data_IF_936185309799
#
_entry.id   IF_936185309799
#
_cell.length_a   1.000
_cell.length_b   1.000
_cell.length_c   1.000
_cell.angle_alpha   90.00
_cell.angle_beta   90.00
_cell.angle_gamma   90.00
#
_symmetry.space_group_name_H-M   'P 1'
#
loop_
_entity.id
_entity.type
_entity.pdbx_description
1 polymer ?
#
# COMPACT_ATOMS: atom_id res chain seq x y z
N UNK A 1 33.82 -19.02 3.12
CA UNK A 1 33.26 -18.32 2.12
C UNK A 1 32.30 -17.97 2.11
N UNK A 2 32.09 -16.29 2.67
CA UNK A 2 31.34 -15.80 2.40
C UNK A 2 29.64 -16.00 1.36
N UNK A 3 28.57 -16.41 2.12
CA UNK A 3 27.59 -16.46 0.61
C UNK A 3 27.48 -15.43 -0.15
N UNK A 4 27.10 -15.63 -1.66
CA UNK A 4 27.06 -14.04 -2.46
C UNK A 4 26.06 -13.55 -1.17
N UNK A 5 26.34 -12.64 -1.03
CA UNK A 5 25.82 -11.83 0.25
C UNK A 5 24.19 -11.39 -0.25
N UNK A 6 23.37 -11.43 0.19
CA UNK A 6 21.58 -10.84 -0.68
C UNK A 6 21.84 -9.39 -0.57
N UNK A 7 21.86 -8.40 -1.15
CA UNK A 7 22.22 -7.34 -1.26
C UNK A 7 20.81 -6.63 -0.45
N UNK A 8 20.23 -6.67 -1.13
CA UNK A 8 18.57 -6.35 -0.14
C UNK A 8 18.66 -6.64 1.16
N UNK A 9 19.26 -7.61 2.24
CA UNK A 9 19.62 -7.72 3.32
C UNK A 9 20.23 -6.65 3.99
N UNK A 10 21.33 -6.23 3.44
CA UNK A 10 21.59 -4.73 4.60
C UNK A 10 21.70 -3.77 3.52
N UNK A 11 20.20 -3.57 2.59
CA UNK A 11 20.06 -2.15 2.26
C UNK A 11 19.03 -1.73 3.58
N UNK A 12 19.71 0.11 2.81
CA UNK A 12 18.59 0.90 3.93
C UNK A 12 17.70 1.66 2.80
N UNK A 13 16.65 1.49 2.77
CA UNK A 13 15.33 1.76 2.22
C UNK A 13 15.19 3.29 2.47
N UNK A 14 15.10 4.14 1.30
CA UNK A 14 13.92 5.63 2.38
C UNK A 14 13.33 5.46 0.84
N UNK A 15 12.25 5.78 2.01
CA UNK A 15 10.82 5.80 1.02
C UNK A 15 10.23 7.12 0.88
N UNK A 16 10.57 7.99 -0.80
CA UNK A 16 9.81 9.39 -1.27
C UNK A 16 8.35 9.09 -1.32
N UNK A 17 7.83 10.13 -1.02
CA UNK A 17 6.28 10.19 -1.73
C UNK A 17 6.15 11.52 -2.51
N UNK A 18 6.47 11.01 -3.48
CA UNK A 18 7.21 12.37 -4.45
C UNK A 18 6.69 13.70 -4.97
N UNK A 19 5.03 13.50 -4.53
CA UNK A 19 4.38 14.80 -4.72
C UNK A 19 4.83 15.45 -3.32
N UNK A 20 5.37 15.19 -2.32
CA UNK A 20 5.89 15.99 -1.36
C UNK A 20 7.26 16.28 -0.96
N UNK A 21 7.74 15.64 -2.05
CA UNK A 21 9.37 15.37 -1.84
C UNK A 21 10.48 16.31 -1.79
N UNK A 22 9.78 17.23 -2.93
CA UNK A 22 11.13 18.31 -3.84
C UNK A 22 10.19 18.85 -5.09
N UNK A 23 9.93 20.17 -5.09
CA UNK A 23 9.40 20.46 -6.01
C UNK A 23 10.97 21.78 -7.20
N UNK A 24 10.76 21.08 -7.92
CA UNK A 24 11.84 21.64 -9.28
C UNK A 24 11.92 22.99 -10.14
N UNK A 25 10.50 23.11 -10.03
CA UNK A 25 9.85 23.79 -11.09
C UNK A 25 9.07 25.38 -10.61
N UNK A 26 8.54 24.77 -9.43
CA UNK A 26 7.78 25.84 -8.83
C UNK A 26 6.29 26.34 -9.40
N UNK A 27 5.93 24.32 -8.98
CA UNK A 27 4.22 24.82 -9.35
C UNK A 27 3.62 24.11 -8.49
N UNK A 28 4.58 24.14 -7.23
CA UNK A 28 3.65 23.15 -5.88
C UNK A 28 3.69 21.97 -5.66
N UNK A 29 4.20 20.83 -6.71
CA UNK A 29 4.05 19.66 -6.80
C UNK A 29 5.93 19.16 -6.25
N UNK A 30 6.09 18.02 -5.68
CA UNK A 30 7.27 17.40 -5.85
C UNK A 30 7.88 16.80 -7.25
N UNK A 31 8.85 16.66 -7.93
CA UNK A 31 9.10 15.92 -9.03
C UNK A 31 10.43 15.16 -9.27
N UNK A 32 10.24 14.61 -10.05
CA UNK A 32 11.85 13.86 -10.85
C UNK A 32 12.64 14.33 -10.46
N UNK A 33 12.87 15.71 -11.11
CA UNK A 33 14.60 16.70 -11.01
C UNK A 33 14.52 16.66 -9.47
N UNK A 34 13.43 17.27 -9.09
CA UNK A 34 13.53 17.58 -7.77
C UNK A 34 14.22 16.69 -7.13
N UNK A 35 13.85 15.06 -6.59
CA UNK A 35 14.34 14.00 -6.37
C UNK A 35 16.25 13.70 -7.13
N UNK A 36 16.30 13.96 -7.79
CA UNK A 36 17.69 14.03 -9.10
C UNK A 36 18.15 14.45 -7.84
N UNK A 37 17.94 16.13 -7.58
CA UNK A 37 18.83 16.76 -7.19
C UNK A 37 19.23 16.73 -5.86
N UNK A 38 18.98 15.44 -5.30
CA UNK A 38 18.80 15.24 -3.79
C UNK A 38 19.94 13.89 -3.87
N UNK A 39 20.47 13.51 -4.73
CA UNK A 39 20.62 12.45 -4.53
C UNK A 39 21.74 12.37 -3.84
N UNK A 40 22.76 13.43 -4.07
CA UNK A 40 23.78 13.18 -3.07
C UNK A 40 23.62 13.76 -1.40
N UNK A 41 22.57 14.30 -1.16
CA UNK A 41 21.79 13.76 -0.13
C UNK A 41 21.58 13.01 0.91
N UNK A 42 21.10 11.83 -0.12
CA UNK A 42 20.54 10.26 0.37
C UNK A 42 21.51 9.66 0.44
N UNK A 43 22.84 9.63 -0.40
CA UNK A 43 24.21 8.54 -0.35
C UNK A 43 24.50 9.49 1.12
N UNK A 44 24.64 10.62 1.08
CA UNK A 44 25.47 11.02 2.34
C UNK A 44 24.53 10.78 3.67
N UNK A 45 23.53 10.28 3.61
CA UNK A 45 22.25 9.60 4.75
C UNK A 45 22.73 8.12 4.77
N UNK A 46 23.21 7.63 3.95
CA UNK A 46 23.83 6.57 3.61
C UNK A 46 22.25 5.29 3.45
N UNK A 47 21.68 5.73 2.38
CA UNK A 47 20.23 5.12 1.71
C UNK A 47 21.47 4.58 0.54
N UNK A 48 20.55 3.31 0.13
CA UNK A 48 21.01 2.49 -0.70
C UNK A 48 20.16 1.90 -1.47
N UNK A 49 18.77 2.16 -1.23
CA UNK A 49 17.89 2.02 -2.16
C UNK A 49 17.03 3.37 -1.72
N UNK A 50 16.29 3.55 -3.62
CA UNK A 50 15.42 4.85 -3.31
C UNK A 50 13.82 3.82 -3.42
N UNK A 51 12.86 4.28 -2.32
CA UNK A 51 11.53 3.12 -2.77
C UNK A 51 10.92 4.97 -3.48
N UNK A 52 10.45 4.95 -4.80
CA UNK A 52 8.68 5.85 -5.02
C UNK A 52 7.62 5.29 -5.07
N UNK A 53 6.93 6.07 -3.85
CA UNK A 53 5.33 5.05 -3.80
C UNK A 53 4.95 6.44 -5.22
N UNK A 54 3.97 5.55 -5.78
CA UNK A 54 3.57 5.58 -7.37
C UNK A 54 3.60 7.02 -7.88
N UNK A 55 4.04 6.90 -9.03
CA UNK A 55 4.50 8.19 -10.18
C UNK A 55 3.66 7.89 -11.27
N UNK A 56 2.82 7.01 -11.80
CA UNK A 56 2.57 6.44 -13.10
C UNK A 56 1.12 7.81 -13.18
N UNK A 57 0.61 7.53 -14.44
CA UNK A 57 -0.48 8.73 -14.83
C UNK A 57 -1.32 8.09 -13.98
N UNK A 58 -1.84 9.13 -13.22
CA UNK A 58 -3.15 8.63 -11.99
C UNK A 58 -4.12 10.34 -11.88
N UNK A 59 -5.24 9.64 -11.77
CA UNK A 59 -6.39 11.01 -11.39
C UNK A 59 -6.36 11.56 -9.85
N UNK A 60 -5.24 10.96 -9.35
CA UNK A 60 -5.43 11.40 -7.92
C UNK A 60 -6.34 11.08 -6.70
N UNK A 61 -7.20 10.47 -7.04
CA UNK A 61 -8.53 10.05 -6.25
C UNK A 61 -8.15 9.42 -5.29
N UNK A 62 -6.66 8.75 -4.96
CA UNK A 62 -6.05 7.84 -4.04
C UNK A 62 -4.43 8.35 -4.23
N UNK A 63 -4.19 9.65 -4.18
CA UNK A 63 -3.14 10.62 -4.10
C UNK A 63 -1.84 9.39 -5.52
N UNK A 64 -1.96 8.91 -6.43
CA UNK A 64 -1.32 8.24 -7.27
C UNK A 64 -1.71 6.67 -7.38
N UNK A 65 -2.22 5.79 -6.31
CA UNK A 65 -2.50 4.68 -6.16
C UNK A 65 -3.75 4.10 -6.95
N UNK A 66 -4.49 4.91 -7.85
CA UNK A 66 -5.47 4.88 -8.35
C UNK A 66 -5.00 5.07 -9.86
N UNK A 67 -3.93 4.19 -10.56
CA UNK A 67 -3.55 4.04 -11.16
C UNK A 67 -3.98 3.81 -13.14
N UNK A 68 -4.07 5.00 -14.09
CA UNK A 68 -4.96 5.23 -15.33
C UNK A 68 -3.74 4.32 -16.17
N UNK A 69 -2.27 4.85 -16.12
CA UNK A 69 -1.49 3.94 -17.31
C UNK A 69 0.01 3.68 -16.42
N UNK A 70 0.31 2.37 -16.45
CA UNK A 70 1.31 1.71 -15.56
C UNK A 70 2.43 2.18 -16.35
N UNK A 71 2.64 2.46 -17.70
CA UNK A 71 3.61 2.56 -18.92
C UNK A 71 4.50 4.21 -18.77
N UNK A 72 3.56 4.72 -18.28
CA UNK A 72 3.83 6.56 -18.47
C UNK A 72 3.91 6.92 -17.20
N UNK A 73 4.79 8.17 -16.85
CA UNK A 73 5.02 8.97 -15.45
C UNK A 73 3.69 9.88 -16.03
N UNK A 74 3.28 10.44 -14.75
CA UNK A 74 2.36 11.72 -14.30
C UNK A 74 3.17 12.68 -14.62
N UNK A 75 2.50 13.37 -15.86
CA UNK A 75 3.29 14.66 -16.17
C UNK A 75 3.59 15.67 -14.89
N UNK A 76 2.78 15.43 -14.01
CA UNK A 76 2.98 16.67 -12.46
C UNK A 76 4.54 15.88 -12.08
N UNK A 77 4.90 14.45 -11.93
CA UNK A 77 6.06 14.23 -11.88
C UNK A 77 7.32 14.29 -12.79
N UNK A 78 6.87 14.37 -13.96
CA UNK A 78 7.82 14.62 -15.32
C UNK A 78 7.95 13.88 -16.18
N UNK A 79 8.73 13.04 -16.97
CA UNK A 79 8.75 12.28 -17.94
C UNK A 79 9.69 10.60 -17.71
N UNK A 80 9.32 9.94 -18.49
CA UNK A 80 9.96 8.67 -18.62
C UNK A 80 11.94 9.10 -18.94
N UNK A 81 11.74 9.97 -20.17
CA UNK A 81 13.05 10.43 -19.82
C UNK A 81 13.70 11.08 -18.38
N UNK A 82 12.94 11.88 -17.60
CA UNK A 82 13.34 12.49 -15.91
C UNK A 82 13.68 11.12 -15.91
N UNK A 83 12.89 10.09 -15.85
CA UNK A 83 13.09 9.15 -14.71
C UNK A 83 14.16 7.47 -15.13
N UNK A 84 14.57 8.04 -16.39
CA UNK A 84 15.71 7.18 -17.15
C UNK A 84 16.74 7.85 -16.38
N UNK A 85 17.24 9.57 -16.03
CA UNK A 85 17.81 10.40 -15.83
C UNK A 85 18.01 10.42 -13.84
N UNK A 86 16.80 9.75 -13.23
CA UNK A 86 16.73 9.58 -11.85
C UNK A 86 17.44 8.11 -11.87
N UNK A 87 17.06 7.19 -12.48
CA UNK A 87 17.47 5.78 -12.39
C UNK A 87 19.15 5.79 -12.37
N UNK A 88 19.97 6.42 -13.87
CA UNK A 88 21.30 6.50 -14.06
C UNK A 88 22.25 7.52 -12.89
N UNK A 89 21.42 8.85 -12.23
CA UNK A 89 21.49 9.13 -11.28
C UNK A 89 22.13 8.29 -10.04
N UNK A 90 21.25 7.44 -9.62
CA UNK A 90 20.82 6.29 -8.34
C UNK A 90 22.19 5.32 -9.00
N UNK A 91 21.99 4.55 -9.86
CA UNK A 91 23.46 3.61 -10.04
C UNK A 91 24.41 4.20 -10.25
N UNK A 92 24.93 5.28 -10.86
CA UNK A 92 26.22 5.74 -10.74
C UNK A 92 26.59 6.39 -8.92
N UNK A 93 25.57 6.10 -8.25
CA UNK A 93 26.06 6.48 -6.96
C UNK A 93 25.70 5.27 -5.95
N UNK A 94 26.08 3.99 -6.99
CA UNK A 94 25.47 2.58 -6.05
C UNK A 94 24.30 2.70 -5.21
N UNK A 95 23.51 3.35 -5.71
CA UNK A 95 21.89 3.14 -5.30
C UNK A 95 20.89 2.31 -6.10
N UNK A 96 20.03 1.93 -5.64
CA UNK A 96 18.74 0.84 -6.18
C UNK A 96 17.52 2.16 -6.39
N UNK A 97 16.42 1.32 -7.40
CA UNK A 97 15.81 2.05 -7.29
C UNK A 97 14.52 1.27 -7.21
N UNK A 98 13.36 0.94 -6.24
CA UNK A 98 12.36 -0.08 -6.23
C UNK A 98 11.03 1.21 -6.60
N UNK A 99 10.39 0.37 -7.56
CA UNK A 99 9.01 1.21 -7.79
C UNK A 99 7.55 0.75 -7.14
N UNK A 100 6.99 1.33 -6.88
CA UNK A 100 5.67 0.71 -6.00
C UNK A 100 4.87 0.55 -7.45
N UNK A 101 4.36 -1.42 -6.99
CA UNK A 101 3.55 -2.11 -7.66
C UNK A 101 2.31 -2.26 -7.54
N UNK A 102 1.06 -1.31 -7.55
CA UNK A 102 -0.03 -1.19 -7.13
C UNK A 102 -0.99 -2.18 -8.78
N UNK A 103 -1.43 -3.27 -7.73
CA UNK A 103 -2.26 -4.27 -9.06
C UNK A 103 -3.21 -5.08 -8.45
N UNK A 104 -3.01 -4.65 -7.17
CA UNK A 104 -5.04 -5.17 -6.91
C UNK A 104 -5.64 -4.52 -7.28
N UNK A 105 -5.75 -3.07 -7.78
CA UNK A 105 -7.05 -2.26 -8.88
C UNK A 105 -6.08 -1.67 -9.40
N UNK A 106 -6.71 -0.87 -10.73
CA UNK A 106 -6.69 0.10 -11.74
C UNK A 106 -7.35 1.69 -11.01
N UNK A 107 -7.21 2.58 -11.88
CA UNK A 107 -7.95 3.88 -11.84
C UNK A 107 -9.13 3.19 -12.62
N UNK A 108 -10.57 3.59 -13.02
CA UNK A 108 -11.44 3.29 -13.39
C UNK A 108 -11.36 4.43 -14.50
N UNK A 109 -10.34 5.35 -14.47
CA UNK A 109 -9.85 5.84 -15.92
C UNK A 109 -9.04 4.96 -16.72
N UNK A 110 -8.63 3.96 -16.39
CA UNK A 110 -7.74 3.04 -17.06
C UNK A 110 -7.99 2.45 -18.11
N UNK A 111 -7.38 2.32 -19.58
CA UNK A 111 -7.96 1.31 -20.58
C UNK A 111 -8.47 0.01 -20.60
N UNK A 112 -8.31 -0.28 -19.84
CA UNK A 112 -8.74 -1.81 -19.39
C UNK A 112 -10.07 -1.41 -18.99
N UNK A 113 -10.22 -0.55 -17.91
CA UNK A 113 -11.43 -0.22 -17.17
C UNK A 113 -12.55 0.09 -17.72
N UNK A 114 -12.21 0.84 -18.77
CA UNK A 114 -13.19 1.72 -20.13
C UNK A 114 -13.21 0.28 -20.80
N UNK A 115 -12.35 -0.29 -21.22
CA UNK A 115 -13.21 -1.47 -22.49
C UNK A 115 -13.57 -2.32 -21.50
N UNK A 116 -13.52 -2.97 -20.13
CA UNK A 116 -14.31 -3.51 -19.58
C UNK A 116 -15.79 -2.75 -19.19
N UNK A 117 -15.82 -1.93 -19.19
CA UNK A 117 -16.95 -0.98 -18.51
C UNK A 117 -17.90 -1.00 -20.12
N UNK A 118 -17.54 -0.92 -21.19
CA UNK A 118 -18.29 -0.65 -22.31
C UNK A 118 -19.49 -1.51 -23.13
N UNK A 119 -19.40 -2.71 -22.43
CA UNK A 119 -20.04 -3.72 -22.94
C UNK A 119 -19.95 -5.50 -22.00
N UNK A 120 -20.76 -6.27 -21.64
CA UNK A 120 -20.62 -7.37 -20.92
C UNK A 120 -20.10 -8.35 -22.00
N UNK A 121 -19.76 -8.41 -23.42
CA UNK A 121 -19.21 -8.77 -24.48
C UNK A 121 -17.67 -8.70 -24.43
N UNK A 122 -17.06 -7.41 -24.18
CA UNK A 122 -15.90 -6.87 -24.20
C UNK A 122 -15.18 -8.26 -23.71
N UNK A 123 -14.11 -8.09 -24.61
CA UNK A 123 -12.92 -9.13 -24.31
C UNK A 123 -11.90 -8.77 -22.93
N UNK A 124 -11.92 -7.43 -22.64
CA UNK A 124 -12.15 -7.19 -21.23
C UNK A 124 -12.31 -7.11 -20.17
N UNK A 125 -14.41 -8.08 -20.56
CA UNK A 125 -14.98 -7.58 -19.10
C UNK A 125 -14.54 -8.43 -18.32
N UNK A 126 -14.08 -9.84 -18.08
CA UNK A 126 -14.05 -10.12 -16.79
C UNK A 126 -12.55 -9.59 -15.85
N UNK A 127 -11.94 -8.53 -17.03
CA UNK A 127 -10.27 -8.24 -16.27
C UNK A 127 -10.62 -7.34 -15.08
N UNK A 128 -12.15 -7.02 -15.03
CA UNK A 128 -12.47 -6.60 -13.40
C UNK A 128 -14.00 -7.61 -12.65
N UNK A 129 -14.11 -7.56 -11.47
CA UNK A 129 -15.14 -8.49 -10.86
C UNK A 129 -16.54 -7.66 -11.24
N UNK A 130 -16.88 -7.68 -11.79
CA UNK A 130 -18.34 -7.25 -12.21
C UNK A 130 -19.33 -8.46 -11.76
N UNK A 131 -20.68 -8.02 -11.31
CA UNK A 131 -21.49 -8.54 -10.90
C UNK A 131 -23.18 -8.35 -10.73
N UNK A 132 -24.24 -8.84 -11.11
CA UNK A 132 -25.50 -8.76 -11.43
C UNK A 132 -26.05 -7.70 -10.19
N UNK A 133 -26.83 -6.93 -10.04
CA UNK A 133 -27.79 -6.72 -8.94
C UNK A 133 -28.56 -7.41 -7.93
N UNK A 134 -28.52 -7.29 -6.81
CA UNK A 134 -29.39 -7.76 -5.93
C UNK A 134 -30.28 -7.26 -5.76
N UNK A 135 -31.95 -7.39 -5.24
CA UNK A 135 -33.21 -7.01 -4.82
C UNK A 135 -34.02 -7.20 -3.85
N UNK A 136 -33.86 -6.49 -2.71
CA UNK A 136 -34.65 -6.77 -1.84
C UNK A 136 -36.27 -6.61 -1.95
N UNK A 137 -36.87 -7.54 -0.74
CA UNK A 137 -38.66 -7.65 -0.84
C UNK A 137 -39.07 -6.37 -1.42
N UNK A 138 -38.76 -5.13 -1.36
CA UNK A 138 -39.59 -4.59 -1.86
C UNK A 138 -39.15 -3.94 -3.25
N UNK A 139 -38.05 -4.64 -3.87
CA UNK A 139 -37.64 -4.44 -5.24
C UNK A 139 -36.79 -3.05 -5.01
N UNK A 140 -36.05 -2.50 -4.16
CA UNK A 140 -34.85 -1.86 -4.62
C UNK A 140 -33.52 -2.84 -4.80
N UNK A 141 -32.44 -2.10 -5.71
CA UNK A 141 -31.38 -2.63 -5.81
C UNK A 141 -30.43 -2.63 -4.61
N UNK A 142 -29.84 -3.74 -4.58
CA UNK A 142 -28.76 -3.99 -3.62
C UNK A 142 -27.69 -4.78 -4.65
N UNK A 143 -26.00 -4.12 -3.83
CA UNK A 143 -25.15 -4.87 -4.34
C UNK A 143 -25.04 -6.54 -3.88
N UNK A 144 -24.06 -6.64 -4.73
CA UNK A 144 -24.10 -8.47 -4.74
C UNK A 144 -23.68 -9.08 -3.39
N UNK A 145 -23.01 -8.15 -2.70
CA UNK A 145 -22.99 -8.69 -1.18
C UNK A 145 -22.95 -7.28 -0.11
N UNK A 146 -22.71 -7.67 0.95
CA UNK A 146 -22.69 -6.10 2.12
C UNK A 146 -21.17 -6.64 2.48
N UNK A 147 -20.28 -6.16 1.67
CA UNK A 147 -18.79 -5.86 1.84
C UNK A 147 -18.72 -4.63 1.92
N UNK A 148 -17.90 -3.93 3.27
CA UNK A 148 -17.04 -2.92 3.22
C UNK A 148 -16.63 -2.35 2.41
N UNK A 149 -16.06 -0.94 1.93
CA UNK A 149 -15.25 -0.52 1.02
C UNK A 149 -14.52 0.10 2.58
N UNK A 150 -12.81 0.28 2.01
CA UNK A 150 -11.93 0.58 2.93
C UNK A 150 -11.84 2.19 2.96
N UNK A 151 -12.21 2.85 1.94
CA UNK A 151 -12.74 4.16 1.80
C UNK A 151 -13.81 4.28 1.46
N UNK A 152 -14.60 5.47 2.37
CA UNK A 152 -15.80 6.17 2.18
C UNK A 152 -15.99 7.19 1.26
N UNK A 153 -16.19 7.12 0.51
CA UNK A 153 -16.64 8.10 -0.78
C UNK A 153 -17.91 9.29 -0.24
N UNK A 154 -17.61 9.89 0.72
CA UNK A 154 -18.88 10.68 1.51
C UNK A 154 -19.67 11.55 0.79
N UNK A 155 -19.25 11.44 -0.56
CA UNK A 155 -19.81 12.19 -1.69
C UNK A 155 -20.69 11.33 -2.87
N UNK A 156 -20.52 9.80 -2.15
CA UNK A 156 -21.32 8.85 -3.14
C UNK A 156 -22.38 8.10 -2.16
N UNK A 157 -23.66 8.33 -3.02
CA UNK A 157 -24.81 7.53 -2.60
C UNK A 157 -25.17 5.82 -2.43
N UNK A 158 -23.77 5.45 -2.35
CA UNK A 158 -23.22 4.02 -1.76
C UNK A 158 -22.45 4.25 -0.54
N UNK A 159 -22.20 4.95 0.03
CA UNK A 159 -20.84 5.36 0.70
C UNK A 159 -20.88 4.15 1.92
N UNK A 160 -19.89 3.69 1.87
CA UNK A 160 -19.31 2.77 2.45
C UNK A 160 -19.76 1.23 1.99
N UNK A 161 -20.08 0.99 0.24
CA UNK A 161 -20.25 -0.14 -0.03
C UNK A 161 -18.92 -0.42 -0.86
N UNK A 162 -18.31 -1.70 -1.01
CA UNK A 162 -17.38 -2.24 -1.77
C UNK A 162 -17.54 -2.25 -3.10
N UNK A 163 -19.13 -1.77 -3.51
CA UNK A 163 -19.69 -1.65 -5.22
C UNK A 163 -19.77 -0.83 -5.71
N UNK A 164 -19.92 -0.67 -6.62
CA UNK A 164 -20.38 0.71 -7.30
C UNK A 164 -21.07 0.22 -8.77
N UNK A 165 -22.20 0.93 -8.95
CA UNK A 165 -22.77 0.56 -9.81
C UNK A 165 -22.87 1.37 -11.10
N UNK A 166 -22.77 0.06 -12.54
CA UNK A 166 -22.82 0.69 -13.57
C UNK A 166 -23.91 1.06 -14.14
N UNK A 167 -24.13 2.36 -14.65
CA UNK A 167 -26.09 1.97 -15.19
C UNK A 167 -25.74 1.07 -16.77
N UNK A 168 -24.65 1.36 -17.58
CA UNK A 168 -24.26 1.01 -19.02
C UNK A 168 -24.47 -0.15 -18.86
N UNK A 169 -24.13 -1.13 -17.91
CA UNK A 169 -24.13 -2.78 -18.26
C UNK A 169 -25.12 -3.59 -17.15
N UNK A 170 -25.69 -1.91 -16.35
CA UNK A 170 -26.64 -2.63 -15.28
C UNK A 170 -26.29 -3.66 -14.09
N UNK A 171 -24.76 -3.29 -13.97
CA UNK A 171 -23.91 -4.83 -12.99
C UNK A 171 -23.26 -3.76 -12.01
N UNK A 172 -22.84 -4.39 -10.88
CA UNK A 172 -21.60 -3.52 -9.94
C UNK A 172 -20.52 -4.09 -10.67
N UNK A 173 -19.13 -3.23 -10.46
CA UNK A 173 -18.06 -3.89 -9.96
C UNK A 173 -17.24 -3.26 -8.88
N UNK A 174 -16.41 -4.37 -8.45
CA UNK A 174 -16.06 -4.35 -7.02
C UNK A 174 -15.15 -3.57 -7.11
N UNK A 175 -14.50 -2.62 -5.94
CA UNK A 175 -13.87 -1.70 -5.81
C UNK A 175 -13.29 -2.11 -4.23
N UNK A 176 -12.48 -2.86 -3.23
CA UNK A 176 -11.95 -2.19 -1.75
C UNK A 176 -11.79 -1.30 -1.19
N UNK A 177 -11.15 -0.13 -1.96
CA UNK A 177 -10.74 1.00 -1.72
C UNK A 177 -11.84 2.07 -2.19
N UNK A 178 -11.58 3.33 -2.45
CA UNK A 178 -11.92 4.15 -3.55
C UNK A 178 -12.79 3.43 -4.52
N UNK A 179 -14.31 4.22 -5.16
CA UNK A 179 -15.01 3.90 -6.25
C UNK A 179 -14.54 4.10 -7.43
N UNK A 180 -13.16 4.90 -7.55
CA UNK A 180 -12.45 4.94 -8.81
C UNK A 180 -10.75 4.06 -8.73
N UNK A 181 -11.13 2.90 -7.84
CA UNK A 181 -9.92 2.18 -7.72
C UNK A 181 -10.57 0.19 -8.10
N UNK A 182 -10.98 0.51 -9.06
CA UNK A 182 -11.72 -1.08 -9.52
C UNK A 182 -10.66 -2.15 -9.60
N UNK A 183 -11.31 -3.03 -8.65
CA UNK A 183 -10.18 -4.17 -8.22
C UNK A 183 -9.95 -4.90 -9.45
N UNK A 184 -8.91 -5.72 -9.60
CA UNK A 184 -8.52 -6.47 -10.56
C UNK A 184 -8.82 -8.11 -10.44
N UNK A 185 -9.39 -8.36 -11.57
CA UNK A 185 -9.73 -9.94 -11.83
C UNK A 185 -8.46 -10.93 -11.95
N UNK A 186 -7.61 -11.37 -10.34
CA UNK A 186 -6.84 -11.96 -10.49
C UNK A 186 -6.87 -13.68 -11.26
N UNK A 187 -8.25 -14.08 -10.79
CA UNK A 187 -8.49 -15.41 -11.54
C UNK A 187 -8.05 -15.36 -13.15
N UNK A 188 -8.54 -14.35 -13.69
CA UNK A 188 -8.37 -14.34 -14.79
C UNK A 188 -6.76 -14.37 -15.62
N UNK A 189 -6.03 -15.75 -16.59
CA UNK A 189 -4.96 -15.21 -16.80
C UNK A 189 -4.10 -14.35 -17.49
N UNK A 190 -5.33 -14.01 -18.27
CA UNK A 190 -5.04 -12.84 -19.41
C UNK A 190 -4.23 -11.07 -18.40
N UNK A 191 -5.25 -11.27 -16.85
CA UNK A 191 -4.99 -9.76 -16.05
C UNK A 191 -3.57 -10.35 -15.76
N UNK A 192 -2.93 -11.63 -15.28
CA UNK A 192 -1.75 -11.67 -14.83
C UNK A 192 -0.90 -11.73 -15.56
N UNK A 193 -0.95 -12.26 -16.86
CA UNK A 193 -0.29 -11.94 -18.18
C UNK A 193 0.03 -10.54 -18.22
N UNK A 194 -0.68 -9.48 -18.34
CA UNK A 194 -0.49 -8.12 -18.27
C UNK A 194 0.19 -7.72 -17.47
N UNK A 195 0.29 -7.62 -15.97
CA UNK A 195 0.60 -7.58 -14.97
C UNK A 195 2.09 -7.76 -15.28
N UNK A 196 2.27 -8.94 -15.43
CA UNK A 196 3.74 -10.34 -16.26
C UNK A 196 4.92 -8.80 -16.65
N UNK A 197 3.83 -8.71 -18.06
CA UNK A 197 4.51 -7.65 -18.99
C UNK A 197 4.89 -6.31 -18.39
N UNK A 198 4.07 -5.52 -17.33
CA UNK A 198 4.31 -4.34 -16.88
C UNK A 198 5.41 -4.07 -15.77
N UNK A 199 5.54 -5.77 -15.37
CA UNK A 199 6.38 -5.51 -14.31
C UNK A 199 7.73 -5.72 -15.58
N UNK A 200 7.79 -6.57 -16.34
CA UNK A 200 9.26 -6.50 -17.09
C UNK A 200 9.25 -5.36 -17.63
N UNK A 201 8.34 -4.80 -18.45
CA UNK A 201 8.75 -2.96 -18.85
C UNK A 201 9.46 -2.79 -17.72
N UNK A 202 9.24 -2.57 -16.46
CA UNK A 202 10.12 -1.55 -15.42
C UNK A 202 11.20 -2.23 -15.49
N UNK A 203 11.16 -3.71 -15.04
CA UNK A 203 12.99 -4.01 -14.90
C UNK A 203 13.71 -3.97 -15.92
N UNK A 204 12.70 -3.96 -17.60
CA UNK A 204 13.98 -4.43 -18.46
C UNK A 204 14.66 -2.92 -18.36
N UNK A 205 13.73 -2.07 -18.07
CA UNK A 205 14.32 -0.48 -17.97
C UNK A 205 15.04 -0.51 -17.08
N UNK A 206 15.70 -1.26 -16.01
CA UNK A 206 16.74 -1.14 -14.74
C UNK A 206 16.47 -1.09 -13.59
N UNK A 207 14.80 -0.82 -13.31
CA UNK A 207 14.53 -1.00 -11.85
C UNK A 207 15.04 -2.27 -11.16
N UNK A 208 15.87 -1.84 -9.96
CA UNK A 208 15.93 -2.85 -8.89
C UNK A 208 15.02 -3.54 -7.96
N UNK A 209 13.52 -3.32 -7.84
CA UNK A 209 12.60 -4.05 -7.65
C UNK A 209 11.14 -3.37 -7.48
N UNK A 210 11.10 -3.83 -6.65
CA UNK A 210 9.13 -3.63 -6.24
C UNK A 210 8.82 -3.79 -4.98
N UNK A 211 8.23 -2.52 -4.42
CA UNK A 211 6.78 -2.56 -3.37
C UNK A 211 5.95 -2.96 -3.79
N UNK A 212 4.65 -4.05 -2.98
CA UNK A 212 3.76 -4.63 -3.76
C UNK A 212 2.79 -3.98 -2.95
N UNK A 213 2.16 -2.88 -3.60
CA UNK A 213 0.60 -2.63 -2.46
C UNK A 213 -0.28 -3.52 -2.60
N UNK A 214 -0.59 -3.40 -0.99
CA UNK A 214 -1.57 -4.34 -0.46
C UNK A 214 -2.00 -6.10 -1.50
N UNK A 215 -0.97 -6.38 -1.76
CA UNK A 215 -0.66 -7.42 -2.40
C UNK A 215 -1.43 -9.27 -1.95
N UNK A 216 -1.55 -9.01 -0.82
CA UNK A 216 -2.39 -10.13 0.22
C UNK A 216 -3.90 -10.11 -0.48
N UNK A 217 -4.07 -8.97 -0.84
CA UNK A 217 -5.87 -8.85 -1.48
C UNK A 217 -6.01 -9.32 -3.01
N UNK A 218 -5.07 -9.77 -3.16
CA UNK A 218 -5.71 -10.14 -4.98
C UNK A 218 -5.98 -11.22 -5.41
N UNK A 219 -6.53 -12.04 -4.23
CA UNK A 219 -7.18 -13.72 -4.20
C UNK A 219 -8.08 -13.20 -3.28
N UNK A 220 -9.63 -13.20 -3.99
CA UNK A 220 -10.60 -13.07 -3.72
C UNK A 220 -11.78 -14.74 -3.48
N UNK A 221 -12.23 -14.53 -2.37
CA UNK A 221 -12.95 -16.19 -2.37
C UNK A 221 -13.96 -16.48 -3.41
N UNK A 222 -13.81 -17.78 -4.01
CA UNK A 222 -15.40 -17.42 -5.10
C UNK A 222 -16.16 -17.34 -4.33
N UNK A 223 -17.40 -17.10 -5.57
CA UNK A 223 -18.60 -16.24 -5.07
C UNK A 223 -18.94 -15.44 -3.86
N UNK A 224 -17.48 -14.82 -3.80
CA UNK A 224 -17.81 -13.24 -3.17
C UNK A 224 -19.19 -13.48 -2.09
N UNK A 225 -19.04 -14.37 -0.80
CA UNK A 225 -19.80 -14.41 -0.09
C UNK A 225 -19.90 -13.44 0.70
N UNK A 226 -21.42 -13.08 1.40
CA UNK A 226 -22.06 -12.27 2.38
C UNK A 226 -20.78 -12.06 3.42
N UNK A 227 -20.63 -11.12 4.12
CA UNK A 227 -19.32 -11.22 5.30
C UNK A 227 -20.55 -10.90 6.60
N UNK A 228 -19.84 -11.98 7.70
CA UNK A 228 -20.65 -12.02 8.99
C UNK A 228 -21.06 -10.82 9.29
N UNK A 229 -21.99 -10.49 10.08
CA UNK A 229 -22.95 -9.19 10.54
C UNK A 229 -22.17 -9.15 12.04
N UNK A 230 -20.94 -8.56 12.30
CA UNK A 230 -20.28 -8.34 13.37
C UNK A 230 -21.03 -7.02 13.93
N UNK A 231 -21.06 -6.11 13.48
CA UNK A 231 -22.34 -4.79 13.53
C UNK A 231 -23.57 -4.35 13.33
N UNK A 232 -24.19 -4.98 13.56
CA UNK A 232 -26.05 -5.19 13.08
C UNK A 232 -26.42 -3.45 12.63
N UNK A 233 -25.73 -2.38 13.26
CA UNK A 233 -26.13 -1.05 12.89
C UNK A 233 -25.61 -0.74 11.31
N UNK A 234 -24.71 -1.04 10.90
CA UNK A 234 -23.60 -1.39 9.95
C UNK A 234 -24.66 -1.96 8.49
N UNK A 235 -24.78 -1.21 7.45
CA UNK A 235 -25.31 -1.86 6.36
C UNK A 235 -24.12 -2.68 5.57
N UNK A 236 -22.66 -2.23 5.72
CA UNK A 236 -21.78 -3.03 5.60
C UNK A 236 -20.45 -3.56 6.38
N UNK A 237 -20.12 -4.67 6.17
CA UNK A 237 -19.41 -5.60 6.71
C UNK A 237 -18.12 -5.24 6.44
N UNK A 238 -17.43 -5.90 7.28
CA UNK A 238 -15.45 -5.95 7.21
C UNK A 238 -15.50 -7.50 6.41
N UNK A 239 -15.11 -7.62 5.68
CA UNK A 239 -14.96 -8.72 4.62
C UNK A 239 -13.51 -9.09 4.43
N UNK A 240 -12.66 -8.68 5.41
CA UNK A 240 -11.26 -8.84 5.19
C UNK A 240 -10.72 -10.52 4.98
N UNK A 241 -11.76 -11.15 5.98
CA UNK A 241 -11.45 -12.98 5.76
C UNK A 241 -11.69 -13.49 4.66
N UNK A 242 -12.29 -13.00 3.52
CA UNK A 242 -12.74 -13.22 1.79
C UNK A 242 -12.05 -13.09 1.02
N UNK A 243 -10.77 -11.70 1.42
CA UNK A 243 -9.85 -11.41 0.17
C UNK A 243 -8.50 -11.32 0.65
N UNK A 244 -8.21 -11.13 1.77
CA UNK A 244 -6.86 -10.66 2.76
C UNK A 244 -6.36 -12.65 3.05
N UNK A 245 -5.14 -12.44 2.29
CA UNK A 245 -4.76 -14.19 2.02
C UNK A 245 -5.22 -14.88 1.24
N UNK A 246 -6.16 -14.71 0.35
CA UNK A 246 -7.22 -15.42 -0.14
C UNK A 246 -6.63 -16.76 -0.56
N UNK A 247 -7.77 -17.68 -1.05
CA UNK A 247 -7.39 -18.71 -1.45
C UNK A 247 -5.97 -18.95 -2.14
N UNK A 248 -5.89 -18.32 -3.70
CA UNK A 248 -4.78 -18.55 -4.33
C UNK A 248 -3.87 -17.48 -4.37
N UNK A 249 -3.91 -16.77 -3.27
CA UNK A 249 -2.70 -15.37 -3.59
C UNK A 249 -1.09 -16.07 -3.51
N UNK A 250 -1.17 -16.87 -2.34
CA UNK A 250 0.67 -17.84 -3.04
C UNK A 250 0.54 -18.37 -4.04
N UNK A 251 -0.12 -19.08 -4.74
CA UNK A 251 -0.25 -19.58 -6.19
C UNK A 251 -0.27 -18.48 -6.87
N UNK A 252 -0.36 -17.43 -6.92
CA UNK A 252 0.09 -16.03 -8.00
C UNK A 252 1.07 -15.78 -7.26
N UNK A 253 1.32 -15.41 -6.58
CA UNK A 253 2.88 -15.13 -6.28
C UNK A 253 4.11 -16.11 -6.58
N UNK A 254 3.74 -17.54 -6.38
CA UNK A 254 4.27 -18.09 -6.82
C UNK A 254 4.32 -18.35 -8.67
N UNK A 255 3.32 -17.94 -9.29
CA UNK A 255 3.21 -17.78 -10.31
C UNK A 255 4.53 -16.57 -10.41
N UNK A 256 4.25 -15.42 -9.96
CA UNK A 256 4.72 -14.13 -10.69
C UNK A 256 6.44 -14.24 -10.84
N UNK A 257 6.57 -15.24 -9.23
CA UNK A 257 8.56 -15.29 -8.89
C UNK A 257 8.78 -15.92 -10.40
N UNK A 258 8.05 -17.54 -10.73
CA UNK A 258 8.34 -18.40 -11.93
C UNK A 258 8.40 -17.84 -13.57
N UNK A 259 7.34 -16.63 -13.74
CA UNK A 259 7.27 -15.85 -14.87
C UNK A 259 8.34 -14.38 -14.70
N UNK A 260 8.49 -13.92 -13.85
CA UNK A 260 9.00 -12.89 -13.86
C UNK A 260 10.24 -12.50 -12.85
N UNK A 261 10.30 -12.79 -11.32
CA UNK A 261 10.74 -11.94 -10.38
C UNK A 261 12.36 -12.51 -10.32
N UNK A 262 12.15 -13.98 -10.25
CA UNK A 262 13.23 -14.92 -10.49
C UNK A 262 14.37 -15.09 -11.73
N UNK A 263 13.49 -13.64 -12.53
CA UNK A 263 14.89 -13.95 -13.59
C UNK A 263 15.93 -12.72 -13.67
N UNK A 264 15.26 -11.53 -12.33
CA UNK A 264 16.49 -10.92 -12.37
C UNK A 264 16.87 -10.58 -10.93
N UNK A 265 17.96 -10.10 -10.47
CA UNK A 265 18.44 -9.52 -9.21
C UNK A 265 17.66 -8.36 -8.44
N UNK A 266 16.87 -9.02 -8.08
CA UNK A 266 15.59 -7.62 -7.45
C UNK A 266 15.68 -7.81 -5.82
N UNK A 267 15.13 -6.52 -5.19
CA UNK A 267 14.24 -6.76 -3.77
C UNK A 267 12.69 -6.82 -4.14
N UNK A 268 12.20 -7.17 -3.35
CA UNK A 268 10.59 -7.54 -3.23
C UNK A 268 10.05 -7.34 -1.74
N UNK A 269 9.11 -6.33 -1.59
CA UNK A 269 8.55 -6.28 0.07
C UNK A 269 6.63 -6.17 -0.83
N UNK A 270 6.59 -7.06 0.32
CA UNK A 270 4.62 -7.02 -0.02
C UNK A 270 4.22 -6.21 0.84
N UNK A 271 3.27 -5.37 0.38
CA UNK A 271 2.59 -4.92 1.93
C UNK A 271 1.26 -5.92 2.10
N UNK A 272 1.39 -6.05 3.60
CA UNK A 272 0.05 -7.17 4.06
C UNK A 272 -0.61 -6.87 4.64
N UNK A 273 -1.57 -5.42 4.37
CA UNK A 273 -2.93 -5.04 5.56
C UNK A 273 -3.72 -6.27 6.12
N UNK A 274 -4.40 -5.82 7.45
CA UNK A 274 -5.01 -6.96 7.84
C UNK A 274 -4.55 -8.31 8.16
N UNK A 275 -3.40 -8.46 7.99
CA UNK A 275 -2.43 -9.53 8.64
C UNK A 275 -1.81 -9.33 9.74
N UNK A 276 -1.98 -10.09 11.25
CA UNK A 276 -1.20 -9.31 11.95
C UNK A 276 -0.75 -11.03 12.32
N UNK A 277 -0.99 -12.47 11.75
CA UNK A 277 -0.45 -13.60 11.80
C UNK A 277 0.76 -13.92 11.90
N UNK A 278 2.05 -14.02 12.44
CA UNK A 278 2.98 -14.16 11.85
C UNK A 278 3.23 -15.71 11.14
N UNK A 279 2.46 -16.58 11.41
CA UNK A 279 2.71 -17.94 10.43
C UNK A 279 1.52 -17.55 9.16
N UNK A 280 1.01 -17.05 8.63
CA UNK A 280 0.46 -16.81 7.46
C UNK A 280 1.22 -15.44 6.51
N UNK A 281 2.06 -14.71 7.66
CA UNK A 281 3.33 -13.36 6.75
C UNK A 281 4.38 -14.70 6.95
N UNK A 282 4.86 -15.23 7.21
CA UNK A 282 5.65 -16.34 7.20
C UNK A 282 5.98 -17.23 5.74
N UNK A 283 4.80 -17.35 4.83
CA UNK A 283 4.46 -17.63 3.60
C UNK A 283 4.94 -17.30 2.97
N UNK A 284 4.47 -16.00 2.84
CA UNK A 284 5.21 -15.12 1.86
C UNK A 284 6.84 -14.98 1.86
N UNK A 285 7.23 -15.28 3.20
CA UNK A 285 8.66 -13.97 3.19
C UNK A 285 9.87 -15.90 2.89
N UNK A 286 9.20 -16.60 3.71
CA UNK A 286 10.02 -17.62 3.76
C UNK A 286 10.73 -18.69 2.32
N UNK A 287 12.24 -18.33 2.54
CA UNK A 287 12.84 -19.35 1.54
C UNK A 287 12.02 -20.48 -0.01
N UNK A 288 11.86 -21.38 1.18
CA UNK A 288 11.14 -22.57 0.90
C UNK A 288 9.82 -22.46 0.17
N UNK A 289 9.17 -21.76 -0.11
CA UNK A 289 7.89 -20.97 -0.57
C UNK A 289 8.04 -20.39 -1.88
N UNK A 290 9.27 -19.31 -2.29
CA UNK A 290 9.80 -18.72 -3.14
C UNK A 290 9.03 -17.81 -3.78
N UNK A 291 8.20 -17.05 -3.07
CA UNK A 291 7.24 -15.80 -3.00
C UNK A 291 8.13 -13.98 -2.92
N UNK A 292 7.87 -14.04 -1.91
CA UNK A 292 8.63 -12.37 -1.88
C UNK A 292 10.04 -12.31 -0.87
N UNK A 293 10.65 -11.47 -0.76
CA UNK A 293 11.96 -11.41 0.39
C UNK A 293 12.08 -10.68 1.26
N UNK A 294 10.17 -9.89 1.19
CA UNK A 294 9.92 -9.29 2.97
C UNK A 294 8.67 -9.43 2.65
N UNK A 295 8.27 -8.68 3.70
CA UNK A 295 6.53 -8.23 3.88
C UNK A 295 6.59 -7.11 5.15
N UNK A 296 5.57 -6.11 4.54
CA UNK A 296 5.53 -5.16 5.82
C UNK A 296 4.28 -5.60 6.44
N UNK A 297 4.78 -5.96 7.68
CA UNK A 297 3.45 -6.57 8.87
C UNK A 297 2.61 -4.94 9.25
N UNK A 298 2.26 -5.17 9.56
CA UNK A 298 1.14 -3.72 10.09
C UNK A 298 1.03 -3.69 11.89
N UNK A 299 0.67 -5.18 12.72
CA UNK A 299 0.85 -5.22 14.12
C UNK A 299 1.21 -4.43 14.53
N UNK A 300 2.66 -3.70 14.67
CA UNK A 300 3.11 -2.80 15.47
C UNK A 300 2.50 -1.45 15.39
N UNK A 301 2.22 -1.20 14.00
CA UNK A 301 1.09 0.17 13.35
C UNK A 301 -0.70 -0.18 13.82
N UNK A 302 -0.45 -0.91 14.01
CA UNK A 302 -1.87 -1.16 14.45
C UNK A 302 -2.17 -1.07 16.18
N UNK A 303 -0.73 -0.86 17.04
CA UNK A 303 -0.62 -1.11 18.47
C UNK A 303 -1.68 -0.23 19.04
N UNK A 304 -1.58 0.80 18.47
CA UNK A 304 -2.54 2.17 19.49
C UNK A 304 -3.96 2.78 18.49
N UNK A 305 -4.47 1.42 17.81
CA UNK A 305 -5.75 1.10 17.39
C UNK A 305 -6.80 0.07 18.22
N UNK A 306 -7.76 0.66 18.23
CA UNK A 306 -8.96 -0.76 18.71
C UNK A 306 -9.21 -1.69 18.53
N UNK A 307 -8.88 -2.85 18.77
CA UNK A 307 -9.15 -3.97 18.68
C UNK A 307 -10.84 -4.73 18.71
N UNK A 308 -11.31 -3.72 17.67
CA UNK A 308 -12.80 -4.00 17.37
C UNK A 308 -13.55 -4.68 16.19
N UNK A 309 -14.15 -4.93 16.15
CA UNK A 309 -14.63 -5.66 14.35
C UNK A 309 -14.64 -5.14 13.52
N UNK A 310 -14.65 -3.55 13.78
CA UNK A 310 -14.18 -2.52 12.45
C UNK A 310 -13.04 -2.06 12.95
N UNK A 311 -12.18 -1.61 11.54
CA UNK A 311 -11.02 -0.79 11.76
C UNK A 311 -11.19 0.67 12.22
N UNK A 312 -10.72 0.88 13.21
CA UNK A 312 -11.32 2.87 13.21
C UNK A 312 -10.10 3.48 13.70
N UNK A 313 -9.44 3.51 12.75
CA UNK A 313 -8.13 4.06 12.65
C UNK A 313 -7.96 5.68 13.01
N UNK A 314 -8.83 5.96 13.07
CA UNK A 314 -9.05 7.66 13.90
C UNK A 314 -9.39 7.82 15.37
N UNK A 315 -9.66 6.15 15.88
CA UNK A 315 -9.21 5.96 17.15
C UNK A 315 -8.37 5.72 18.34
N UNK A 316 -7.72 6.49 18.79
CA UNK A 316 -6.83 6.11 19.58
C UNK A 316 -6.70 4.86 20.78
N UNK A 317 -6.14 4.31 21.13
CA UNK A 317 -6.28 2.99 22.15
C UNK A 317 -5.24 3.07 23.29
N UNK A 318 -5.17 3.17 24.27
CA UNK A 318 -3.96 3.24 25.25
C UNK A 318 -3.27 1.71 25.04
N UNK A 319 -1.82 2.00 25.14
CA UNK A 319 -0.87 1.30 25.27
C UNK A 319 0.18 0.95 25.70
N UNK A 320 1.14 0.05 26.38
CA UNK A 320 2.05 -0.10 26.82
C UNK A 320 3.11 -0.46 26.33
N UNK A 321 4.71 0.16 26.51
CA UNK A 321 5.60 -0.03 26.31
C UNK A 321 6.00 -1.88 25.95
N UNK A 322 5.26 -3.08 26.63
CA UNK A 322 5.29 -4.02 27.17
C UNK A 322 5.09 -4.92 25.68
N UNK A 323 4.33 -3.90 25.39
CA UNK A 323 3.46 -4.68 24.07
C UNK A 323 4.14 -4.00 22.79
N UNK A 324 4.56 -2.94 22.63
CA UNK A 324 5.15 -2.94 21.59
C UNK A 324 6.73 -4.02 21.30
N UNK A 325 7.26 -3.79 23.33
CA UNK A 325 8.54 -4.55 22.88
C UNK A 325 8.07 -6.00 22.67
N UNK A 326 6.76 -6.85 22.97
CA UNK A 326 6.50 -8.18 23.09
C UNK A 326 6.33 -7.97 20.93
N UNK A 327 5.71 -7.44 20.56
CA UNK A 327 5.20 -7.58 18.93
C UNK A 327 6.61 -6.99 18.28
N UNK A 328 7.95 -6.13 18.32
CA UNK A 328 9.28 -6.09 17.73
C UNK A 328 9.90 -7.90 18.33
N UNK A 329 10.03 -8.35 19.84
CA UNK A 329 10.69 -8.94 20.08
C UNK A 329 10.19 -10.31 19.54
N UNK A 330 8.82 -10.64 18.98
CA UNK A 330 8.53 -11.81 18.40
C UNK A 330 9.20 -11.58 16.60
N UNK A 331 8.82 -10.68 16.22
CA UNK A 331 9.04 -11.00 14.92
C UNK A 331 10.82 -10.75 14.49
N UNK A 332 11.42 -10.08 15.48
CA UNK A 332 13.07 -10.09 15.50
C UNK A 332 13.58 -11.65 15.54
N UNK A 333 12.95 -12.70 15.93
CA UNK A 333 12.85 -13.78 16.29
C UNK A 333 12.10 -15.02 15.68
N UNK A 334 11.12 -14.94 15.32
CA UNK A 334 10.26 -15.85 14.25
C UNK A 334 10.81 -16.01 13.04
N UNK A 335 11.13 -17.72 13.18
CA UNK A 335 11.40 -17.48 12.62
C UNK A 335 12.81 -17.65 11.53
N UNK A 336 13.92 -16.93 12.00
CA UNK A 336 14.68 -16.23 11.40
C UNK A 336 15.87 -17.32 11.16
N UNK A 337 15.95 -18.86 11.68
CA UNK A 337 17.03 -19.77 11.55
C UNK A 337 16.10 -20.74 10.13
N UNK A 338 14.92 -20.48 9.76
CA UNK A 338 14.23 -20.98 8.37
C UNK A 338 14.59 -19.74 7.31
N UNK A 339 15.08 -18.63 7.70
CA UNK A 339 15.35 -17.75 6.82
C UNK A 339 14.17 -16.37 6.55
N UNK A 340 13.01 -16.64 7.43
CA UNK A 340 12.24 -15.32 7.40
C UNK A 340 13.15 -14.20 7.43
N UNK A 341 13.03 -13.36 6.80
CA UNK A 341 13.47 -11.77 6.86
C UNK A 341 12.48 -10.78 7.18
N UNK A 342 12.36 -10.00 8.12
CA UNK A 342 11.83 -8.85 8.26
C UNK A 342 12.21 -7.28 7.41
N UNK A 343 11.21 -6.43 7.22
CA UNK A 343 10.99 -5.24 6.67
C UNK A 343 11.00 -4.13 8.27
N UNK A 344 11.99 -3.66 8.52
CA UNK A 344 11.98 -3.00 9.80
C UNK A 344 11.33 -1.30 8.97
N UNK A 345 10.40 -1.12 9.92
CA UNK A 345 9.91 0.37 9.45
C UNK A 345 8.87 0.94 10.76
N UNK A 346 8.62 2.23 10.40
CA UNK A 346 7.67 2.58 12.19
C UNK A 346 7.16 3.83 11.04
N UNK A 347 7.69 4.51 10.02
CA UNK A 347 6.67 5.34 9.24
C UNK A 347 6.49 4.79 7.89
N UNK A 348 5.46 5.68 7.25
CA UNK A 348 5.42 5.59 5.93
C UNK A 348 4.62 6.59 4.84
N UNK A 349 3.95 7.08 4.47
CA UNK A 349 3.15 7.89 3.52
C UNK A 349 1.70 7.18 4.50
N UNK A 350 1.15 6.36 4.92
CA UNK A 350 -0.17 5.83 5.55
C UNK A 350 -0.41 6.35 7.18
N UNK A 351 1.14 6.43 7.73
CA UNK A 351 1.57 6.33 9.18
C UNK A 351 1.94 7.75 9.51
N UNK A 352 0.81 7.64 10.70
CA UNK A 352 1.24 9.31 11.66
C UNK A 352 3.11 9.10 12.01
N UNK A 353 3.49 10.09 12.49
CA UNK A 353 5.08 10.62 12.47
C UNK A 353 5.51 9.19 13.35
N UNK A 354 6.34 8.79 13.89
CA UNK A 354 7.27 8.40 14.91
C UNK A 354 6.90 8.70 15.99
N UNK A 355 8.05 10.15 15.82
CA UNK A 355 8.11 10.55 17.04
C UNK A 355 6.91 11.09 18.22
N UNK A 356 5.55 11.23 17.06
CA UNK A 356 4.08 11.86 17.83
C UNK A 356 3.81 10.72 18.50
N UNK A 357 3.87 9.04 17.90
CA UNK A 357 3.45 8.22 18.32
C UNK A 357 3.92 7.36 19.26
N UNK A 358 5.08 7.66 19.18
CA UNK A 358 6.18 5.88 19.60
C UNK A 358 6.52 7.00 20.83
N UNK A 359 7.08 8.32 20.59
CA UNK A 359 8.08 9.20 21.36
C UNK A 359 7.14 10.17 22.06
N UNK A 360 7.88 11.14 22.31
CA UNK A 360 7.45 12.63 22.55
C UNK A 360 7.66 13.39 21.96
N UNK A 361 6.90 14.48 21.07
CA UNK A 361 7.19 15.22 20.12
C UNK A 361 7.18 16.78 20.58
N UNK A 362 7.44 17.11 21.60
CA UNK A 362 7.54 18.60 22.44
C UNK A 362 8.76 18.96 22.29
N UNK A 363 9.01 20.25 22.21
CA UNK A 363 10.24 20.79 21.87
C UNK A 363 11.31 20.21 22.77
N UNK A 364 11.10 19.74 23.92
CA UNK A 364 12.37 19.48 24.42
C UNK A 364 12.81 18.14 24.82
N UNK A 365 11.86 17.57 24.13
CA UNK A 365 12.20 15.93 23.94
C UNK A 365 12.20 15.00 22.31
N UNK A 366 11.87 15.93 21.54
CA UNK A 366 11.76 15.51 20.46
C UNK A 366 12.75 15.19 19.47
N UNK A 367 14.45 16.01 19.97
CA UNK A 367 15.67 15.05 19.47
C UNK A 367 16.19 13.80 19.83
N UNK A 368 15.97 13.81 21.36
CA UNK A 368 15.98 12.82 22.30
C UNK A 368 15.07 11.36 21.80
N UNK A 369 13.88 11.55 21.83
CA UNK A 369 13.30 10.95 21.35
C UNK A 369 13.10 10.56 19.60
N UNK A 370 13.39 11.02 18.63
CA UNK A 370 13.96 10.99 17.43
C UNK A 370 14.46 9.60 17.48
N UNK A 371 16.47 10.44 18.36
CA UNK A 371 17.20 9.75 18.48
C UNK A 371 17.60 8.20 18.62
N UNK A 372 16.29 7.95 19.99
CA UNK A 372 16.05 6.84 20.84
C UNK A 372 15.20 6.02 19.74
N UNK A 373 14.71 6.31 18.28
CA UNK A 373 13.34 5.34 17.69
C UNK A 373 14.64 5.40 17.05
N UNK A 374 15.43 5.92 16.22
CA UNK A 374 16.04 5.84 15.18
C UNK A 374 17.19 4.61 15.43
N UNK A 375 17.90 4.63 17.13
CA UNK A 375 18.71 3.43 17.67
C UNK A 375 17.88 2.18 17.80
N UNK A 376 16.58 2.32 17.95
CA UNK A 376 15.54 1.27 17.70
C UNK A 376 15.82 0.31 16.28
N UNK A 377 15.48 0.98 15.41
CA UNK A 377 15.24 0.72 14.22
C UNK A 377 17.00 0.07 13.66
N UNK A 378 17.95 1.19 13.82
CA UNK A 378 19.31 -0.26 13.07
C UNK A 378 19.43 -0.66 14.02
N UNK A 379 19.19 -1.19 15.30
CA UNK A 379 19.84 -2.43 15.73
C UNK A 379 18.92 -3.68 15.60
N UNK A 380 17.87 -3.29 14.87
CA UNK A 380 16.91 -4.76 14.39
C UNK A 380 17.38 -5.61 13.49
N UNK A 381 16.96 -6.78 13.41
CA UNK A 381 17.93 -7.47 12.37
C UNK A 381 16.35 -7.28 11.38
N UNK A 382 16.65 -6.77 9.95
CA UNK A 382 15.97 -6.97 9.19
C UNK A 382 16.17 -6.14 7.69
N UNK A 383 15.73 -6.30 7.17
CA UNK A 383 15.61 -4.45 6.21
C UNK A 383 15.08 -3.44 6.30
N UNK A 384 15.75 -1.86 6.45
CA UNK A 384 15.56 -1.03 7.13
C UNK A 384 14.68 0.00 5.93
N UNK A 385 13.78 0.35 6.61
CA UNK A 385 12.84 1.78 5.96
C UNK A 385 12.99 2.65 6.32
N UNK A 386 12.92 3.73 5.69
CA UNK A 386 13.21 5.07 6.39
C UNK A 386 12.26 6.02 5.92
N UNK A 387 11.26 6.79 6.11
CA UNK A 387 10.61 7.74 5.37
C UNK A 387 10.68 8.85 5.23
N UNK A 388 10.57 9.81 4.08
CA UNK A 388 10.93 11.07 3.96
C UNK A 388 10.97 11.96 5.34
N UNK A 389 11.79 12.67 5.85
CA UNK A 389 11.35 13.52 7.04
C UNK A 389 11.77 12.47 8.48
N UNK A 390 11.61 11.67 8.23
CA UNK A 390 12.09 10.40 10.16
C UNK A 390 13.38 11.07 10.34
N UNK A 391 13.95 10.88 9.50
CA UNK A 391 15.43 11.20 9.77
C UNK A 391 15.87 13.09 10.36
N UNK A 392 15.12 13.90 9.73
CA UNK A 392 14.98 15.00 10.58
C UNK A 392 13.97 15.31 11.82
N UNK A 393 13.37 13.99 12.07
CA UNK A 393 12.55 13.85 13.59
C UNK A 393 11.50 14.80 13.69
N UNK A 394 10.43 14.61 12.37
CA UNK A 394 9.43 15.31 11.78
C UNK A 394 8.50 14.99 12.41
N UNK A 395 7.48 15.88 12.96
CA UNK A 395 6.11 15.71 13.99
C UNK A 395 4.94 16.24 13.42
N UNK A 396 4.03 15.28 13.47
CA UNK A 396 2.64 15.74 13.68
C UNK A 396 2.41 16.88 14.19
N UNK A 397 2.22 18.04 12.69
CA UNK A 397 1.90 19.33 12.92
C UNK A 397 0.56 19.89 12.83
N UNK A 398 -0.52 18.81 13.20
CA UNK A 398 -1.46 19.36 14.21
C UNK A 398 -2.01 20.00 15.13
N UNK A 399 -1.59 21.33 14.65
CA UNK A 399 -2.26 21.98 16.00
C UNK A 399 -3.92 21.87 15.20
N UNK A 400 -3.99 21.06 15.19
CA UNK A 400 -5.69 20.78 15.54
C UNK A 400 -5.96 21.22 17.40
N UNK A 401 -6.21 22.30 17.33
CA UNK A 401 -7.05 22.40 18.76
C UNK A 401 -8.18 22.29 18.18
N UNK A 402 -9.03 20.94 18.62
CA UNK A 402 -10.37 20.41 18.41
C UNK A 402 -11.01 21.50 20.09
N UNK A 403 -11.59 22.11 19.68
CA UNK A 403 -12.34 23.04 20.81
C UNK A 403 -12.50 21.92 21.92
N UNK A 404 -12.20 22.34 23.12
CA UNK A 404 -13.47 21.24 23.67
C UNK A 404 -14.78 21.21 24.51
N UNK A 405 -15.35 21.53 23.39
CA UNK A 405 -16.72 21.81 23.44
C UNK A 405 -17.43 20.83 21.74
N UNK A 406 -16.89 19.92 21.69
CA UNK A 406 -17.81 18.69 21.04
C UNK A 406 -19.08 18.27 22.15
N UNK A 407 -20.13 19.27 22.01
CA UNK A 407 -21.38 19.08 23.29
C UNK A 407 -22.04 19.86 22.11
N UNK A 408 -23.43 19.00 21.29
CA UNK A 408 -24.57 19.50 20.86
C UNK A 408 -24.29 21.09 20.90
N UNK A 409 -24.31 20.55 18.69
CA UNK A 409 -25.68 21.63 17.84
C UNK A 409 -26.10 20.87 16.68
N UNK A 410 -26.73 19.88 16.79
CA UNK A 410 -27.76 19.76 15.50
C UNK A 410 -28.32 20.67 15.57
N UNK A 411 -28.26 21.46 14.74
CA UNK A 411 -29.27 22.78 14.06
C UNK A 411 -28.78 24.19 13.21
N UNK A 412 -29.33 24.23 11.92
CA UNK A 412 -29.72 25.11 11.05
C UNK A 412 -28.36 25.66 10.50
N UNK A 413 -28.04 25.81 8.94
CA UNK A 413 -28.39 27.24 8.48
C UNK A 413 -28.30 26.38 6.87
N UNK A 414 -29.88 26.45 6.55
CA UNK A 414 -30.16 26.81 5.14
C UNK A 414 -29.82 27.99 5.23
N UNK A 415 -29.36 28.44 4.46
CA UNK A 415 -29.62 29.50 2.78
C UNK A 415 -28.57 29.34 1.25
#
# INVERSE_FOLDING_TARGET
>A
MPHPETWWKDAVVYQIYPVSFLDSNGDGFGDLNGITSKLDYLQDLGVNVVWLSPIYRSPLADMGYDISDYRDIDPRYGTLDDWDKLLAGLHGRHMKLMMDLVVNHTSDEHAWFEESKSSKENPKRDWYIWRPPKYDADGNRRPPNNWKAQFQDHHNQNAGSAWEYDETTDEYYLHLYHTKQPDLNWENPEVRQAVWELMRFWLDRGCDGFRMDVINLISKVEGLPDAPITIPEDEYQDATEFYANGPRVHEFLQEMQNKVLSHYDIITVGETPFTHSASELARYVLPANKELNMVFHFELVDLDSPRTAQRMPFIHRPWKLSEFREIVGRWQRFKRDEGFWNAVFIENHDQGRSVTRWGNDADAWRVLSAKMLAMLEVTLGGTQYVFQGQELGLRLNFRCRFPETFGWMVEGLVY
#
